data_IF_085810979549
#
_entry.id   IF_085810979549
#
_cell.length_a   1.000
_cell.length_b   1.000
_cell.length_c   1.000
_cell.angle_alpha   90.00
_cell.angle_beta   90.00
_cell.angle_gamma   90.00
#
_symmetry.space_group_name_H-M   'P 1'
#
loop_
_entity.id
_entity.type
_entity.pdbx_description
1 polymer ?
#
# COMPACT_ATOMS: atom_id res chain seq x y z
N UNK A 1 39.94 -1.90 -4.41
CA UNK A 1 39.12 -1.97 -5.48
C UNK A 1 38.41 -2.05 -5.80
N UNK A 2 37.05 -1.50 -6.30
CA UNK A 2 35.60 -1.83 -6.73
C UNK A 2 35.84 -2.26 -7.98
N UNK A 3 35.33 -3.51 -8.30
CA UNK A 3 35.48 -4.33 -9.53
C UNK A 3 33.93 -3.82 -10.11
N UNK A 4 33.46 -3.73 -11.44
CA UNK A 4 32.41 -3.16 -12.14
C UNK A 4 31.56 -3.81 -11.97
N UNK A 5 30.17 -3.60 -11.24
CA UNK A 5 29.06 -3.97 -10.47
C UNK A 5 28.82 -4.88 -11.86
N UNK A 6 28.42 -6.11 -11.71
CA UNK A 6 27.68 -6.96 -12.91
C UNK A 6 26.87 -6.79 -12.82
N UNK A 7 26.18 -6.39 -14.33
CA UNK A 7 24.90 -6.42 -14.37
C UNK A 7 24.19 -7.78 -14.77
N UNK A 8 23.43 -7.78 -13.53
CA UNK A 8 22.76 -9.32 -13.65
C UNK A 8 21.66 -9.06 -14.46
N UNK A 9 21.37 -9.84 -15.28
CA UNK A 9 19.94 -9.56 -16.09
C UNK A 9 19.12 -9.66 -15.15
N UNK A 10 17.62 -9.21 -15.28
CA UNK A 10 16.35 -8.54 -14.11
C UNK A 10 16.00 -10.18 -14.59
N UNK A 11 14.89 -10.81 -13.57
CA UNK A 11 14.02 -11.89 -13.75
C UNK A 11 12.86 -11.58 -13.22
N UNK A 12 12.10 -11.37 -14.05
CA UNK A 12 10.75 -11.12 -13.46
C UNK A 12 9.94 -12.26 -12.89
N UNK A 13 9.62 -11.93 -12.43
CA UNK A 13 8.33 -12.73 -11.22
C UNK A 13 7.39 -12.48 -11.07
N UNK A 14 6.28 -13.12 -11.43
CA UNK A 14 4.76 -12.86 -10.54
C UNK A 14 4.42 -13.95 -9.53
N UNK A 15 4.04 -12.73 -8.95
CA UNK A 15 3.81 -13.14 -6.78
C UNK A 15 2.57 -13.25 -6.73
N UNK A 16 1.38 -14.18 -6.13
CA UNK A 16 0.34 -13.65 -5.80
C UNK A 16 0.05 -13.59 -4.32
N UNK A 17 -0.17 -12.38 -3.78
CA UNK A 17 -1.14 -12.65 -2.34
C UNK A 17 -2.10 -12.77 -2.28
N UNK A 18 -2.52 -14.11 -2.20
CA UNK A 18 -3.89 -14.95 -1.78
C UNK A 18 -4.24 -14.04 -0.38
N UNK A 19 -5.19 -13.95 -0.67
CA UNK A 19 -5.97 -13.40 0.50
C UNK A 19 -7.34 -13.83 0.26
N UNK A 20 -7.62 -14.50 1.65
CA UNK A 20 -8.98 -15.16 1.95
C UNK A 20 -9.58 -13.50 2.63
N UNK A 21 -11.43 -14.11 2.66
CA UNK A 21 -11.79 -13.40 3.08
C UNK A 21 -11.90 -13.00 4.44
N UNK A 22 -11.14 -13.15 5.63
CA UNK A 22 -11.31 -12.85 7.09
C UNK A 22 -9.69 -11.89 6.53
N UNK A 23 -9.24 -11.64 5.83
CA UNK A 23 -8.21 -10.62 5.58
C UNK A 23 -6.48 -11.53 6.02
N UNK A 24 -6.63 -12.68 5.91
CA UNK A 24 -5.32 -13.70 5.82
C UNK A 24 -4.78 -13.73 4.97
N UNK A 25 -3.22 -14.31 4.51
CA UNK A 25 -2.67 -14.42 3.18
C UNK A 25 -1.66 -15.34 3.08
N UNK A 26 -2.25 -15.87 1.95
CA UNK A 26 -1.09 -17.72 2.04
C UNK A 26 0.20 -17.21 1.66
N UNK A 27 1.26 -18.04 2.67
CA UNK A 27 2.50 -18.26 2.44
C UNK A 27 2.50 -19.28 2.11
N UNK A 28 3.69 -19.74 1.51
CA UNK A 28 3.81 -21.34 1.10
C UNK A 28 5.98 -21.44 1.23
N UNK A 29 5.90 -22.34 1.67
CA UNK A 29 7.49 -22.76 2.10
C UNK A 29 8.04 -23.75 1.20
N UNK A 30 9.27 -22.91 0.80
CA UNK A 30 10.30 -23.46 -0.20
C UNK A 30 10.82 -24.83 -0.10
N UNK A 31 10.63 -25.38 -0.96
CA UNK A 31 10.47 -27.05 -0.90
C UNK A 31 12.31 -27.29 -1.13
N UNK A 32 12.63 -28.41 -0.53
CA UNK A 32 13.88 -29.06 -0.17
C UNK A 32 14.49 -29.34 -1.89
N UNK A 33 15.59 -28.57 -1.99
CA UNK A 33 16.39 -28.54 -3.34
C UNK A 33 16.61 -27.46 -4.48
N UNK A 34 15.65 -26.38 -3.68
CA UNK A 34 14.92 -25.47 -4.18
C UNK A 34 16.37 -24.16 -3.45
N UNK A 35 16.88 -23.08 -4.31
CA UNK A 35 17.67 -22.19 -3.01
C UNK A 35 16.35 -21.73 -2.00
N UNK A 36 17.09 -21.25 -0.82
CA UNK A 36 16.74 -20.85 0.46
C UNK A 36 15.61 -22.13 0.51
N UNK A 37 15.92 -22.89 0.16
CA UNK A 37 14.59 -23.80 1.17
C UNK A 37 14.14 -23.94 2.44
N UNK A 38 13.42 -24.22 2.99
CA UNK A 38 12.13 -24.07 4.51
C UNK A 38 12.21 -22.60 4.52
N UNK A 39 12.22 -21.06 3.81
CA UNK A 39 12.17 -20.03 4.23
C UNK A 39 10.14 -20.13 3.82
N UNK A 40 9.75 -19.09 4.03
CA UNK A 40 8.41 -18.83 3.53
C UNK A 40 8.10 -17.47 2.55
N UNK A 41 7.41 -17.63 1.46
CA UNK A 41 7.45 -16.84 0.87
C UNK A 41 5.63 -16.99 0.20
N UNK A 42 5.39 -15.42 -0.40
CA UNK A 42 3.95 -15.55 -1.01
C UNK A 42 4.24 -16.19 -2.50
N UNK A 43 3.50 -17.06 -2.99
CA UNK A 43 3.63 -17.99 -4.15
C UNK A 43 3.89 -17.48 -5.44
N UNK A 44 4.40 -17.83 -6.12
CA UNK A 44 4.41 -17.72 -7.57
C UNK A 44 5.99 -17.87 -8.34
N UNK A 45 6.23 -17.56 -9.41
CA UNK A 45 7.42 -17.92 -9.60
C UNK A 45 7.69 -17.01 -11.50
N UNK A 46 9.09 -17.60 -11.91
CA UNK A 46 9.18 -17.05 -13.21
C UNK A 46 8.58 -16.91 -14.55
N UNK A 47 8.55 -15.57 -14.93
CA UNK A 47 7.63 -15.93 -16.26
C UNK A 47 8.43 -16.90 -17.17
N UNK A 48 7.68 -17.49 -17.87
CA UNK A 48 7.98 -18.13 -19.13
C UNK A 48 7.92 -17.33 -20.70
N UNK A 49 8.77 -17.50 -21.61
CA UNK A 49 8.98 -16.80 -22.79
C UNK A 49 7.73 -16.13 -23.93
N UNK A 50 7.39 -15.05 -23.73
CA UNK A 50 6.06 -14.52 -23.83
C UNK A 50 5.05 -14.77 -23.33
N UNK A 51 5.03 -15.10 -21.90
CA UNK A 51 4.09 -14.73 -20.79
C UNK A 51 4.12 -13.49 -20.63
N UNK A 52 2.75 -13.15 -20.38
CA UNK A 52 1.52 -11.78 -19.28
C UNK A 52 1.97 -11.97 -17.84
N UNK A 53 2.25 -10.96 -17.23
CA UNK A 53 2.73 -11.29 -15.52
C UNK A 53 1.66 -11.81 -15.14
N UNK A 54 0.30 -11.89 -15.62
CA UNK A 54 -1.20 -12.11 -15.15
C UNK A 54 -1.14 -14.16 -16.13
N UNK A 55 -0.49 -14.54 -16.88
CA UNK A 55 -0.64 -15.57 -16.90
C UNK A 55 0.79 -16.50 -16.37
N UNK A 56 2.05 -15.81 -16.26
CA UNK A 56 2.81 -16.31 -15.53
C UNK A 56 2.27 -16.96 -14.15
N UNK A 57 1.28 -15.78 -13.01
CA UNK A 57 0.42 -16.05 -11.93
C UNK A 57 -0.49 -17.39 -11.71
N UNK A 58 -1.26 -17.13 -12.81
CA UNK A 58 -2.02 -17.53 -13.08
C UNK A 58 -1.53 -19.64 -13.45
N UNK A 59 -0.84 -19.85 -14.27
CA UNK A 59 0.50 -21.03 -14.43
C UNK A 59 1.03 -21.21 -13.00
N UNK A 60 1.38 -20.72 -12.22
CA UNK A 60 2.42 -20.70 -11.17
C UNK A 60 1.21 -21.27 -10.13
N UNK A 61 0.43 -20.48 -9.93
CA UNK A 61 -0.65 -20.50 -9.01
C UNK A 61 -1.44 -22.19 -9.25
N UNK A 62 -1.43 -22.30 -10.19
CA UNK A 62 -2.53 -23.79 -10.58
C UNK A 62 -1.34 -25.17 -10.15
N UNK A 63 -0.23 -25.02 -10.80
CA UNK A 63 0.72 -25.70 -10.82
C UNK A 63 1.50 -26.24 -9.13
N UNK A 64 1.95 -24.69 -8.38
CA UNK A 64 2.48 -25.35 -7.07
C UNK A 64 1.49 -25.12 -5.61
N UNK A 65 -0.38 -24.95 -6.15
CA UNK A 65 -1.19 -25.10 -5.36
C UNK A 65 -2.55 -25.41 -5.47
N UNK A 66 -2.95 -26.10 -6.90
CA UNK A 66 -3.48 -26.49 -7.46
C UNK A 66 -4.87 -25.30 -8.01
N UNK A 67 -4.94 -24.46 -7.46
CA UNK A 67 -5.99 -23.44 -7.67
C UNK A 67 -6.11 -22.71 -9.06
N UNK A 68 -7.19 -22.01 -9.77
CA UNK A 68 -7.41 -21.65 -10.76
C UNK A 68 -7.52 -20.25 -10.15
N UNK A 69 -7.01 -19.66 -11.14
CA UNK A 69 -6.98 -18.06 -10.64
C UNK A 69 -8.43 -17.00 -11.36
N UNK A 70 -9.14 -16.78 -10.62
CA UNK A 70 -10.36 -16.13 -11.09
C UNK A 70 -10.24 -14.53 -10.99
N UNK A 71 -9.97 -13.74 -10.01
CA UNK A 71 -9.81 -12.15 -9.83
C UNK A 71 -8.67 -11.91 -9.11
N UNK A 72 -7.59 -11.08 -10.18
CA UNK A 72 -6.35 -10.79 -9.69
C UNK A 72 -5.94 -9.57 -9.95
N UNK A 73 -6.09 -8.46 -9.11
CA UNK A 73 -5.54 -6.54 -8.94
C UNK A 73 -4.11 -6.79 -9.18
N UNK A 74 -3.93 -6.49 -10.17
CA UNK A 74 -2.22 -5.96 -9.91
C UNK A 74 -1.79 -4.56 -8.97
N UNK A 75 -0.88 -4.91 -8.43
CA UNK A 75 -0.49 -3.83 -6.55
C UNK A 75 0.93 -3.52 -7.47
N UNK A 76 1.71 -3.54 -6.25
CA UNK A 76 2.83 -2.80 -7.20
C UNK A 76 3.94 -3.68 -7.73
N UNK A 77 5.33 -3.56 -7.97
CA UNK A 77 6.30 -4.10 -8.62
C UNK A 77 7.47 -3.38 -8.13
N UNK A 78 8.14 -4.49 -7.15
CA UNK A 78 9.42 -4.27 -6.93
C UNK A 78 10.65 -5.20 -6.93
N UNK A 79 11.65 -4.58 -7.00
CA UNK A 79 12.91 -5.34 -7.58
C UNK A 79 13.76 -5.41 -6.40
N UNK A 80 14.15 -6.67 -6.02
CA UNK A 80 15.43 -7.31 -4.92
C UNK A 80 16.41 -7.71 -5.70
N UNK A 81 17.44 -7.31 -5.12
CA UNK A 81 18.98 -7.63 -5.56
C UNK A 81 19.50 -9.01 -4.32
N UNK A 82 19.38 -9.72 -4.77
CA UNK A 82 20.54 -11.21 -4.20
C UNK A 82 21.61 -11.00 -4.93
N UNK A 83 22.71 -11.35 -4.07
CA UNK A 83 24.02 -11.52 -4.49
C UNK A 83 24.42 -12.08 -5.94
N UNK A 84 23.58 -13.09 -6.15
CA UNK A 84 23.36 -13.82 -7.41
C UNK A 84 23.09 -12.98 -8.88
N UNK A 85 21.38 -12.89 -8.59
CA UNK A 85 20.58 -12.17 -9.50
C UNK A 85 19.94 -11.04 -8.80
N UNK A 86 19.00 -9.81 -9.95
CA UNK A 86 18.11 -9.45 -9.37
C UNK A 86 16.70 -9.72 -10.28
N UNK A 87 15.82 -9.77 -8.81
CA UNK A 87 14.48 -10.41 -9.13
C UNK A 87 13.61 -8.61 -9.53
N UNK A 88 12.82 -9.00 -10.63
CA UNK A 88 11.20 -7.87 -10.58
C UNK A 88 10.48 -8.97 -9.87
N UNK A 89 9.50 -8.43 -8.94
CA UNK A 89 8.56 -9.33 -8.48
C UNK A 89 7.50 -7.92 -8.99
N UNK A 90 6.49 -8.75 -9.93
CA UNK A 90 4.76 -8.16 -10.00
C UNK A 90 4.13 -9.13 -9.21
N UNK A 91 3.63 -8.02 -8.50
CA UNK A 91 2.81 -8.25 -7.10
C UNK A 91 1.35 -8.21 -7.51
N UNK A 92 0.33 -9.24 -6.83
CA UNK A 92 -1.26 -9.46 -7.64
C UNK A 92 -2.05 -9.68 -6.55
N UNK A 93 -2.74 -9.02 -6.44
CA UNK A 93 -3.92 -9.19 -4.87
C UNK A 93 -4.96 -10.30 -5.71
N UNK A 94 -4.98 -11.75 -5.02
CA UNK A 94 -5.66 -12.95 -5.50
C UNK A 94 -6.85 -12.82 -4.66
N UNK A 95 -7.85 -12.22 -4.58
CA UNK A 95 -9.20 -11.89 -4.14
C UNK A 95 -10.30 -13.05 -4.35
N UNK A 96 -10.37 -13.56 -5.26
CA UNK A 96 -11.28 -14.41 -5.97
C UNK A 96 -10.21 -16.21 -6.89
N UNK A 97 -10.77 -17.37 -6.54
CA UNK A 97 -9.99 -18.39 -7.21
C UNK A 97 -11.34 -19.80 -7.03
N UNK A 98 -10.72 -20.68 -7.72
CA UNK A 98 -10.86 -21.92 -7.42
C UNK A 98 -10.77 -22.66 -7.04
N UNK A 99 -10.91 -24.00 -5.78
CA UNK A 99 -9.83 -25.14 -5.14
C UNK A 99 -9.61 -24.69 -4.30
N UNK A 100 -9.11 -25.55 -3.57
CA UNK A 100 -8.44 -25.43 -2.58
C UNK A 100 -6.93 -25.57 -2.20
N UNK A 101 -6.28 -24.36 -1.33
CA UNK A 101 -4.98 -24.21 -1.98
C UNK A 101 -4.12 -25.48 -1.35
N UNK A 102 -3.58 -25.92 -1.90
CA UNK A 102 -2.59 -27.00 -1.60
C UNK A 102 -1.23 -27.12 -1.76
N UNK A 103 0.25 -27.49 -1.14
CA UNK A 103 1.32 -27.91 -1.96
C UNK A 103 1.29 -28.62 -2.47
N UNK A 104 1.39 -28.44 -4.01
CA UNK A 104 1.77 -29.70 -4.91
C UNK A 104 2.80 -30.30 -5.35
N UNK A 105 4.13 -29.47 -4.60
CA UNK A 105 5.60 -29.93 -4.87
C UNK A 105 6.00 -30.39 -3.55
N UNK A 106 5.19 -30.22 -2.85
CA UNK A 106 5.73 -30.97 -1.09
C UNK A 106 5.85 -29.87 -0.63
N UNK A 107 5.88 -28.90 -0.80
CA UNK A 107 5.96 -27.55 0.15
C UNK A 107 4.61 -27.34 1.14
N UNK A 108 5.08 -27.21 2.03
CA UNK A 108 4.19 -26.40 3.22
C UNK A 108 2.93 -25.17 2.75
N UNK A 109 1.88 -25.27 3.33
CA UNK A 109 1.28 -23.86 3.10
C UNK A 109 0.83 -23.49 3.98
N UNK A 110 0.10 -22.08 4.20
CA UNK A 110 -0.07 -21.60 5.52
C UNK A 110 -0.84 -20.48 5.39
N UNK A 111 -1.86 -20.08 6.11
CA UNK A 111 -2.94 -18.72 6.46
C UNK A 111 -2.18 -18.21 7.33
N UNK A 112 -2.05 -17.27 7.20
CA UNK A 112 -1.27 -16.04 7.91
C UNK A 112 -1.68 -15.04 8.14
N UNK A 113 -1.86 -13.94 9.14
CA UNK A 113 -2.10 -12.96 9.34
C UNK A 113 -0.92 -11.91 8.95
N UNK A 114 -1.09 -10.60 8.47
CA UNK A 114 -0.07 -9.64 7.80
C UNK A 114 -0.04 -9.18 8.84
N UNK A 115 -0.26 -8.65 10.24
CA UNK A 115 0.01 -8.06 11.08
C UNK A 115 0.52 -8.69 12.41
N UNK A 116 0.48 -10.26 11.91
CA UNK A 116 1.01 -11.27 13.17
C UNK A 116 1.55 -12.79 12.19
N UNK A 117 2.33 -12.71 11.70
CA UNK A 117 3.32 -13.60 10.77
C UNK A 117 3.76 -14.93 11.35
N UNK A 118 3.46 -15.74 12.03
CA UNK A 118 3.97 -16.74 13.08
C UNK A 118 5.07 -17.22 12.18
N UNK A 119 5.11 -18.05 10.83
CA UNK A 119 6.02 -19.15 9.84
C UNK A 119 7.35 -18.11 10.45
N UNK A 120 8.19 -18.92 9.87
CA UNK A 120 9.58 -18.49 9.85
C UNK A 120 10.79 -19.08 9.18
N UNK A 121 11.48 -19.06 8.97
CA UNK A 121 12.03 -17.75 8.37
C UNK A 121 11.21 -17.09 7.29
N UNK A 122 11.06 -15.88 7.07
CA UNK A 122 10.49 -15.05 5.53
C UNK A 122 11.88 -14.85 4.85
N UNK A 123 11.40 -15.02 3.47
CA UNK A 123 12.32 -14.39 2.24
C UNK A 123 12.38 -12.90 2.67
N UNK A 124 13.63 -12.25 1.97
CA UNK A 124 13.81 -11.13 2.71
C UNK A 124 13.23 -10.01 1.88
N UNK A 125 12.74 -10.48 0.31
CA UNK A 125 11.87 -10.06 -0.47
C UNK A 125 10.59 -9.76 -0.13
N UNK A 126 10.08 -10.13 0.62
CA UNK A 126 8.36 -10.63 1.65
C UNK A 126 8.53 -9.50 2.69
N UNK A 127 9.57 -9.30 3.22
CA UNK A 127 9.08 -8.18 4.29
C UNK A 127 8.54 -7.02 3.90
N UNK A 128 8.66 -6.42 2.85
CA UNK A 128 8.36 -5.03 2.76
C UNK A 128 6.85 -5.55 1.78
N UNK A 129 6.58 -6.40 1.32
CA UNK A 129 5.10 -6.59 1.15
C UNK A 129 4.29 -7.18 2.35
N UNK A 130 4.45 -7.74 3.21
CA UNK A 130 3.75 -7.44 4.93
C UNK A 130 3.66 -6.06 5.07
N UNK A 131 4.33 -5.89 4.97
CA UNK A 131 4.59 -3.88 5.33
C UNK A 131 3.65 -3.05 4.56
N UNK A 132 3.67 -3.45 3.39
CA UNK A 132 2.68 -2.90 2.94
C UNK A 132 1.30 -3.21 2.74
N UNK A 133 1.02 -4.60 2.90
CA UNK A 133 -0.21 -5.25 2.92
C UNK A 133 -0.96 -5.08 4.65
N UNK A 134 -0.35 -4.34 5.48
CA UNK A 134 -0.77 -3.36 6.71
C UNK A 134 -1.52 -2.27 6.33
N UNK A 135 -1.51 -2.45 5.20
CA UNK A 135 -1.92 -0.69 4.43
C UNK A 135 -3.64 -1.05 4.46
N UNK A 136 -4.57 -0.04 5.20
CA UNK A 136 -5.61 -0.33 4.85
C UNK A 136 -6.29 0.19 3.57
N UNK A 137 -7.67 -0.33 2.92
CA UNK A 137 -8.10 0.06 1.66
C UNK A 137 -8.32 1.67 1.58
N UNK A 138 -8.76 2.08 2.78
CA UNK A 138 -9.61 3.81 3.16
C UNK A 138 -8.52 4.02 4.21
N UNK A 139 -8.15 5.51 3.12
CA UNK A 139 -6.83 6.79 4.21
C UNK A 139 -7.90 7.87 4.08
N UNK A 140 -8.40 7.94 5.60
CA UNK A 140 -9.25 9.17 5.51
C UNK A 140 -8.33 10.43 5.90
N UNK A 141 -8.87 11.74 5.40
CA UNK A 141 -8.61 13.08 5.58
C UNK A 141 -9.14 13.50 6.36
N UNK A 142 -8.74 14.32 7.38
CA UNK A 142 -9.59 15.16 8.29
C UNK A 142 -10.50 16.59 7.91
N UNK A 143 -11.31 17.04 8.34
CA UNK A 143 -12.09 18.70 7.47
C UNK A 143 -12.78 19.00 8.94
N UNK A 144 -12.23 19.16 9.94
CA UNK A 144 -12.46 19.78 10.99
C UNK A 144 -12.62 21.68 11.08
N UNK A 145 -12.03 21.90 10.06
CA UNK A 145 -12.43 23.49 10.05
C UNK A 145 -13.72 23.49 9.26
N UNK A 146 -14.19 22.57 8.43
CA UNK A 146 -15.39 22.60 7.72
C UNK A 146 -16.67 22.34 8.99
N UNK A 147 -16.48 21.23 9.90
CA UNK A 147 -17.58 20.93 10.94
C UNK A 147 -17.25 21.89 11.79
N UNK A 148 -16.37 21.95 12.93
CA UNK A 148 -15.79 22.26 13.97
C UNK A 148 -15.46 21.33 14.56
N UNK A 149 -14.39 21.80 15.78
CA UNK A 149 -13.66 20.03 15.86
C UNK A 149 -14.66 18.89 16.43
N UNK A 150 -15.51 19.91 17.55
CA UNK A 150 -16.24 19.33 18.22
C UNK A 150 -17.35 17.67 17.34
N UNK A 151 -17.95 18.69 16.63
CA UNK A 151 -18.83 17.95 15.76
C UNK A 151 -18.13 16.62 14.55
N UNK A 152 -16.98 17.06 14.08
CA UNK A 152 -15.85 16.18 13.65
C UNK A 152 -15.16 14.96 14.12
N UNK A 153 -14.95 14.82 15.92
CA UNK A 153 -14.33 14.24 15.93
C UNK A 153 -15.62 12.85 16.40
N UNK A 154 -16.86 13.74 16.81
CA UNK A 154 -17.94 12.38 16.86
C UNK A 154 -17.76 11.82 15.57
N UNK A 155 -17.80 12.49 14.10
CA UNK A 155 -17.95 11.90 12.72
C UNK A 155 -16.68 11.07 12.85
N UNK A 156 -15.52 11.47 13.55
CA UNK A 156 -14.17 10.40 13.43
C UNK A 156 -14.27 9.17 13.86
N UNK A 157 -15.00 8.92 15.25
CA UNK A 157 -15.18 8.16 15.50
C UNK A 157 -16.09 7.11 15.68
N UNK A 158 -17.59 7.60 14.42
CA UNK A 158 -18.52 6.50 13.67
C UNK A 158 -17.69 5.98 12.57
N UNK A 159 -16.54 6.94 11.66
CA UNK A 159 -15.47 6.21 10.84
C UNK A 159 -15.04 5.62 11.65
N UNK A 160 -14.31 5.19 12.62
CA UNK A 160 -13.94 4.32 13.16
C UNK A 160 -14.32 2.87 13.86
N UNK A 161 -15.65 3.49 14.13
CA UNK A 161 -16.20 2.35 14.45
C UNK A 161 -16.69 1.48 12.97
N UNK A 162 -16.97 1.87 11.73
CA UNK A 162 -16.98 1.73 10.55
C UNK A 162 -15.75 0.92 10.22
N UNK A 163 -14.61 0.66 10.64
CA UNK A 163 -13.19 0.17 10.35
C UNK A 163 -12.29 1.26 9.87
N UNK A 164 -12.56 2.55 9.91
CA UNK A 164 -11.41 3.41 8.81
C UNK A 164 -10.14 3.08 9.91
N UNK A 165 -8.95 2.74 9.78
CA UNK A 165 -7.66 2.14 10.17
C UNK A 165 -6.27 3.60 9.68
N UNK A 166 -6.42 4.34 9.19
CA UNK A 166 -5.82 5.20 8.64
C UNK A 166 -6.34 7.02 8.11
N UNK A 167 -5.82 7.30 9.23
CA UNK A 167 -6.21 8.67 8.86
C UNK A 167 -5.00 9.75 8.89
N UNK A 168 -5.17 11.02 7.70
CA UNK A 168 -4.42 11.80 8.08
C UNK A 168 -4.89 13.33 8.73
N UNK A 169 -4.49 14.13 9.60
CA UNK A 169 -4.73 15.62 10.06
C UNK A 169 -4.42 16.29 9.16
N UNK A 170 -5.15 16.91 8.62
CA UNK A 170 -4.90 18.25 7.46
C UNK A 170 -5.85 19.40 7.67
N UNK A 171 -6.03 20.24 8.55
CA UNK A 171 -6.22 21.11 9.10
C UNK A 171 -5.74 22.54 8.87
N UNK A 172 -5.88 23.47 7.06
CA UNK A 172 -5.17 24.38 7.13
C UNK A 172 -5.10 24.99 7.59
N UNK A 173 -6.34 26.16 8.47
CA UNK A 173 -6.56 26.94 8.78
C UNK A 173 -6.81 26.94 10.38
N UNK A 174 -5.96 26.17 10.78
CA UNK A 174 -5.63 26.19 12.29
C UNK A 174 -4.19 26.45 12.30
N UNK A 175 -4.01 26.93 13.74
CA UNK A 175 -2.75 27.62 13.54
C UNK A 175 -1.78 26.46 14.40
N UNK A 176 -0.62 26.33 15.16
CA UNK A 176 0.30 25.18 15.03
C UNK A 176 -0.21 24.50 16.51
N UNK A 177 -0.62 25.34 17.38
CA UNK A 177 -0.85 25.07 18.69
C UNK A 177 -2.49 24.32 18.56
N UNK A 178 -3.28 24.93 17.79
CA UNK A 178 -4.57 24.37 17.53
C UNK A 178 -4.63 23.47 17.10
N UNK A 179 -3.50 23.13 15.67
CA UNK A 179 -3.51 21.97 14.75
C UNK A 179 -2.71 20.76 15.94
N UNK A 180 -1.79 21.36 16.89
CA UNK A 180 -1.32 20.59 17.86
C UNK A 180 -2.59 19.47 18.74
N UNK A 181 -3.36 20.40 19.43
CA UNK A 181 -4.17 19.98 20.31
C UNK A 181 -5.36 18.93 19.60
N UNK A 182 -5.34 19.75 18.62
CA UNK A 182 -6.69 18.73 17.45
C UNK A 182 -5.91 17.12 17.15
N UNK A 183 -4.69 17.44 16.48
CA UNK A 183 -3.88 16.65 16.17
C UNK A 183 -3.91 15.02 17.25
N UNK A 184 -3.47 16.17 18.68
CA UNK A 184 -3.12 14.86 19.77
C UNK A 184 -4.82 13.89 20.51
N UNK A 185 -6.04 14.94 20.21
CA UNK A 185 -7.42 14.50 20.51
C UNK A 185 -7.58 13.45 19.28
N UNK A 186 -7.19 13.59 18.21
CA UNK A 186 -7.82 12.89 17.33
C UNK A 186 -6.76 11.58 16.93
N UNK A 187 -5.19 11.67 17.54
CA UNK A 187 -4.57 10.33 18.14
C UNK A 187 -5.19 9.12 19.12
N UNK A 188 -5.58 10.20 20.18
CA UNK A 188 -5.81 9.45 21.53
C UNK A 188 -7.25 8.61 21.15
N UNK A 189 -7.78 9.07 20.15
CA UNK A 189 -9.01 8.20 19.97
C UNK A 189 -9.04 6.95 19.13
N UNK A 190 -7.75 7.83 17.78
CA UNK A 190 -7.67 6.27 16.46
C UNK A 190 -6.97 5.86 17.21
N UNK A 191 -6.34 5.82 18.49
CA UNK A 191 -5.53 4.57 18.97
C UNK A 191 -6.17 3.53 19.78
N UNK A 192 -7.12 3.62 20.69
CA UNK A 192 -7.87 3.09 20.73
C UNK A 192 -8.99 2.26 19.79
N UNK A 193 -8.39 2.31 18.39
CA UNK A 193 -9.06 1.58 16.97
C UNK A 193 -7.87 1.06 16.47
N UNK A 194 -6.82 0.53 17.01
CA UNK A 194 -5.77 0.13 16.53
C UNK A 194 -5.57 1.20 15.17
N UNK A 195 -6.29 2.10 15.08
CA UNK A 195 -5.79 3.04 13.87
C UNK A 195 -4.81 3.95 14.01
N UNK A 196 -3.89 4.39 12.66
CA UNK A 196 -2.70 4.63 12.88
C UNK A 196 -3.12 6.54 12.00
N UNK A 197 -2.12 7.37 12.71
CA UNK A 197 -2.89 9.22 12.18
C UNK A 197 -1.26 9.52 12.16
N UNK A 198 -1.41 10.07 10.75
CA UNK A 198 -0.65 11.41 10.02
C UNK A 198 -0.80 12.67 10.31
N UNK A 199 0.15 13.01 10.10
CA UNK A 199 -0.05 14.83 10.61
C UNK A 199 0.09 15.16 9.20
N UNK A 200 -0.35 16.30 8.13
CA UNK A 200 0.45 16.40 7.12
C UNK A 200 1.17 17.63 6.98
N UNK A 201 2.43 17.71 6.88
CA UNK A 201 3.32 18.59 6.06
C UNK A 201 4.36 18.92 7.84
N UNK A 202 4.19 18.79 9.17
CA UNK A 202 4.67 19.19 10.35
C UNK A 202 5.38 17.87 10.98
N UNK A 203 6.51 17.72 11.04
CA UNK A 203 6.77 16.58 11.84
C UNK A 203 7.44 17.09 13.30
N UNK A 204 7.18 17.99 13.65
CA UNK A 204 7.25 18.52 15.12
C UNK A 204 6.22 18.25 15.72
N UNK A 205 5.07 18.77 14.95
CA UNK A 205 3.30 18.43 15.18
C UNK A 205 3.16 17.10 15.53
N UNK A 206 3.55 16.18 14.31
CA UNK A 206 3.47 15.10 14.47
C UNK A 206 4.22 14.18 15.65
N UNK A 207 5.33 14.89 16.37
CA UNK A 207 5.95 13.72 17.13
C UNK A 207 5.02 14.18 18.71
N UNK A 208 4.76 15.86 18.59
CA UNK A 208 4.29 16.31 20.08
C UNK A 208 2.80 15.71 20.50
N UNK A 209 1.65 15.40 19.06
CA UNK A 209 0.53 14.67 19.27
C UNK A 209 0.44 13.46 19.47
N UNK A 210 2.06 12.78 19.56
CA UNK A 210 1.98 11.25 19.64
C UNK A 210 1.83 10.67 18.19
N UNK A 211 1.78 11.09 17.04
CA UNK A 211 1.07 10.92 15.56
C UNK A 211 2.08 9.48 15.27
N UNK A 212 1.65 8.54 14.85
CA UNK A 212 2.17 7.53 13.99
C UNK A 212 3.27 7.88 12.99
N UNK A 213 3.08 8.97 12.19
CA UNK A 213 3.95 9.28 11.33
C UNK A 213 3.42 10.67 10.56
N UNK A 214 4.10 11.54 9.27
CA UNK A 214 3.88 12.03 8.67
C UNK A 214 3.64 12.00 7.21
N UNK A 215 2.63 13.49 6.40
CA UNK A 215 2.21 12.76 5.36
C UNK A 215 3.08 14.03 4.57
N UNK A 216 3.83 14.14 3.41
CA UNK A 216 4.53 15.05 2.73
C UNK A 216 3.52 15.62 1.97
N UNK A 217 3.54 16.93 1.56
CA UNK A 217 3.47 17.55 0.20
C UNK A 217 3.91 17.54 -0.35
N UNK A 218 3.49 17.53 -2.00
CA UNK A 218 4.25 16.98 -3.41
C UNK A 218 5.61 18.17 -3.45
N UNK A 219 5.34 19.38 -2.79
CA UNK A 219 6.74 20.25 -3.02
C UNK A 219 7.88 19.93 -1.63
N UNK A 220 7.01 19.62 -0.55
CA UNK A 220 7.96 18.66 0.79
C UNK A 220 8.46 18.11 0.17
N UNK A 221 7.93 16.96 -0.45
CA UNK A 221 8.64 15.71 -1.24
C UNK A 221 10.01 15.73 -1.81
N UNK A 222 9.99 16.92 -2.72
CA UNK A 222 10.72 17.32 -3.62
C UNK A 222 12.00 17.40 -3.50
N UNK A 223 12.01 18.53 -2.17
CA UNK A 223 13.15 18.97 -1.36
C UNK A 223 13.93 18.45 -0.59
N UNK A 224 12.93 17.51 -0.07
CA UNK A 224 12.95 16.76 0.90
C UNK A 224 14.61 15.93 0.83
N UNK A 225 15.44 16.11 2.11
CA UNK A 225 16.83 15.57 1.58
C UNK A 225 16.74 14.00 1.92
N UNK A 226 16.40 13.46 2.99
CA UNK A 226 16.09 11.90 3.24
C UNK A 226 15.04 11.84 3.98
N UNK A 227 14.23 10.77 4.31
CA UNK A 227 12.96 10.28 4.56
C UNK A 227 13.13 10.74 6.02
N UNK A 228 11.75 10.95 6.51
CA UNK A 228 11.57 11.67 7.71
C UNK A 228 11.72 10.66 8.43
N UNK A 229 12.27 10.66 9.92
CA UNK A 229 12.37 9.48 10.74
C UNK A 229 10.99 9.68 11.76
N UNK A 230 9.88 8.41 10.93
CA UNK A 230 8.96 8.48 11.83
C UNK A 230 8.32 7.19 10.99
N UNK A 231 7.79 6.85 12.14
CA UNK A 231 7.29 5.21 11.93
C UNK A 231 6.48 4.98 10.75
N UNK A 232 5.52 5.74 10.32
CA UNK A 232 5.19 6.00 8.68
C UNK A 232 5.20 7.07 7.90
N UNK A 233 5.49 7.27 6.87
CA UNK A 233 5.15 8.42 5.90
C UNK A 233 4.71 7.91 4.63
N UNK A 234 3.38 9.16 4.57
CA UNK A 234 3.15 9.35 3.40
C UNK A 234 3.21 10.34 2.52
N UNK A 235 3.46 10.65 1.59
CA UNK A 235 3.38 11.29 0.13
C UNK A 235 2.13 11.96 -0.89
N UNK A 236 2.12 13.16 -1.08
CA UNK A 236 0.68 13.25 -2.01
C UNK A 236 1.86 13.48 -3.34
N UNK A 237 1.60 13.07 -4.28
CA UNK A 237 2.17 13.10 -5.61
C UNK A 237 0.51 13.18 -6.72
N UNK A 238 1.51 13.96 -7.72
CA UNK A 238 0.57 14.51 -8.98
C UNK A 238 0.88 13.85 -10.60
N UNK A 239 1.82 13.23 -10.34
CA UNK A 239 2.64 12.95 -11.55
C UNK A 239 4.17 11.92 -11.26
N UNK A 240 4.39 11.29 -12.67
CA UNK A 240 5.66 10.46 -12.74
C UNK A 240 6.54 10.37 -11.36
N UNK A 241 7.32 12.35 -11.74
CA UNK A 241 8.59 12.60 -11.51
C UNK A 241 8.39 12.65 -9.75
N UNK A 242 7.36 13.24 -9.23
CA UNK A 242 7.15 12.96 -7.70
C UNK A 242 6.42 11.37 -7.31
N UNK A 243 6.22 10.97 -8.00
CA UNK A 243 5.96 9.52 -7.80
C UNK A 243 7.49 8.52 -7.62
N UNK A 244 8.02 8.84 -8.71
CA UNK A 244 9.75 8.33 -8.33
C UNK A 244 10.48 8.70 -7.19
N UNK A 245 10.18 10.31 -7.27
CA UNK A 245 11.37 10.94 -6.01
C UNK A 245 10.22 10.49 -4.61
N UNK A 246 9.06 9.94 -4.37
CA UNK A 246 8.81 9.38 -3.28
C UNK A 246 9.30 7.93 -3.63
N UNK A 247 9.65 7.03 -4.21
CA UNK A 247 10.18 5.37 -4.44
C UNK A 247 11.55 5.54 -3.64
N UNK A 248 12.47 6.78 -4.48
CA UNK A 248 13.41 7.38 -4.08
C UNK A 248 13.81 7.49 -2.74
N UNK A 249 12.79 8.49 -1.83
CA UNK A 249 13.07 8.59 -0.93
C UNK A 249 12.72 7.63 0.37
N UNK A 250 11.91 6.39 -0.09
CA UNK A 250 11.67 5.17 0.96
C UNK A 250 10.17 5.44 1.19
N UNK A 251 9.32 6.43 1.12
CA UNK A 251 8.27 6.74 1.81
C UNK A 251 7.13 4.93 1.59
N UNK A 252 6.58 5.28 2.33
CA UNK A 252 5.94 3.62 2.72
C UNK A 252 4.60 3.98 2.12
N UNK A 253 3.65 4.67 1.37
CA UNK A 253 2.68 4.60 0.22
C UNK A 253 2.75 6.26 0.00
N UNK A 254 2.04 6.29 -1.65
CA UNK A 254 1.83 8.11 -1.89
C UNK A 254 -0.14 7.59 -1.92
N UNK A 255 -0.09 9.45 -2.17
CA UNK A 255 -1.68 9.74 -2.68
C UNK A 255 -1.52 10.30 -3.94
N UNK A 256 -2.28 9.83 -4.84
CA UNK A 256 -1.97 9.81 -6.16
C UNK A 256 -3.41 11.01 -6.53
N UNK A 257 -3.09 12.10 -7.17
CA UNK A 257 -4.59 12.72 -7.27
C UNK A 257 -4.11 13.91 -8.41
N UNK A 258 -5.89 14.54 -8.80
CA UNK A 258 -6.74 14.34 -8.66
C UNK A 258 -7.01 13.16 -9.73
N UNK A 259 -7.78 12.14 -9.27
CA UNK A 259 -8.05 11.18 -10.26
C UNK A 259 -9.43 11.64 -11.20
N UNK A 260 -10.53 11.85 -10.33
CA UNK A 260 -11.60 12.19 -10.81
C UNK A 260 -12.34 13.47 -10.38
N UNK A 261 -13.24 14.66 -11.10
CA UNK A 261 -13.24 15.94 -10.71
C UNK A 261 -13.84 15.50 -9.37
N UNK A 262 -13.42 17.06 -8.97
CA UNK A 262 -13.71 17.10 -7.24
C UNK A 262 -14.18 19.02 -6.95
N UNK A 263 -15.11 18.68 -5.84
CA UNK A 263 -15.57 20.30 -5.96
C UNK A 263 -14.12 21.22 -4.93
N UNK A 264 -13.53 20.12 -4.31
CA UNK A 264 -12.00 20.69 -3.69
C UNK A 264 -11.15 21.79 -4.63
N UNK A 265 -11.32 21.13 -6.24
CA UNK A 265 -10.43 21.77 -7.16
C UNK A 265 -11.56 21.81 -8.44
N UNK A 266 -12.36 22.72 -8.41
CA UNK A 266 -13.41 22.99 -9.83
C UNK A 266 -12.39 23.05 -10.91
N UNK A 267 -12.74 22.50 -11.89
CA UNK A 267 -12.24 22.77 -13.04
C UNK A 267 -10.43 22.59 -13.73
N UNK A 268 -9.98 21.80 -12.25
CA UNK A 268 -8.63 21.17 -12.59
C UNK A 268 -8.60 20.08 -12.93
N UNK A 269 -7.58 19.78 -14.17
CA UNK A 269 -7.23 18.56 -14.77
C UNK A 269 -7.01 17.58 -13.75
N UNK A 270 -8.29 16.46 -14.41
CA UNK A 270 -8.10 14.98 -13.89
C UNK A 270 -7.60 13.92 -14.42
N UNK A 271 -6.67 12.76 -13.78
CA UNK A 271 -6.45 11.74 -14.40
C UNK A 271 -7.16 10.75 -15.64
N UNK A 272 -7.99 10.51 -14.62
CA UNK A 272 -8.82 9.63 -15.16
C UNK A 272 -8.12 8.17 -14.99
N UNK A 273 -8.98 7.12 -14.77
CA UNK A 273 -8.66 5.76 -14.26
C UNK A 273 -7.19 5.19 -15.06
N UNK A 274 -7.31 5.67 -16.32
CA UNK A 274 -6.42 4.87 -17.32
C UNK A 274 -4.99 5.47 -17.09
N UNK A 275 -5.14 7.53 -17.14
CA UNK A 275 -3.67 7.54 -16.55
C UNK A 275 -3.18 6.98 -14.79
N UNK A 276 -4.11 6.87 -14.51
CA UNK A 276 -3.82 6.41 -13.00
C UNK A 276 -3.28 5.51 -13.05
N UNK A 277 -3.67 4.42 -13.78
CA UNK A 277 -2.93 2.95 -13.73
C UNK A 277 -1.55 2.70 -14.49
N UNK A 278 -1.88 3.79 -15.27
CA UNK A 278 -0.39 3.63 -16.15
C UNK A 278 0.77 4.76 -15.43
N UNK A 279 0.48 5.44 -14.71
CA UNK A 279 1.31 6.06 -13.75
C UNK A 279 1.55 5.30 -12.15
N UNK A 280 0.89 3.84 -12.00
CA UNK A 280 1.19 3.18 -11.05
C UNK A 280 1.87 2.08 -11.61
N UNK A 281 1.62 1.62 -13.06
CA UNK A 281 2.84 0.82 -13.67
C UNK A 281 4.12 0.87 -12.96
N UNK A 282 4.47 -0.23 -12.60
CA UNK A 282 6.06 -0.67 -11.44
C UNK A 282 6.48 -0.04 -10.75
N UNK A 283 5.15 0.85 -10.38
CA UNK A 283 5.64 1.26 -9.14
C UNK A 283 6.22 0.58 -8.08
N UNK A 284 6.94 0.58 -6.66
CA UNK A 284 7.35 0.01 -5.81
C UNK A 284 6.48 0.13 -4.72
N UNK A 285 5.82 1.41 -4.28
CA UNK A 285 4.95 1.72 -3.61
C UNK A 285 3.13 1.43 -3.73
N UNK A 286 2.99 1.66 -2.80
CA UNK A 286 1.37 1.20 -2.59
C UNK A 286 0.69 2.63 -2.77
N UNK A 287 -0.15 3.06 -3.63
CA UNK A 287 -1.11 4.15 -4.40
C UNK A 287 -2.28 4.49 -3.43
N UNK A 288 -2.46 5.00 -2.90
CA UNK A 288 -3.98 5.63 -2.79
C UNK A 288 -4.80 6.41 -4.13
N UNK A 289 -5.80 6.01 -4.64
CA UNK A 289 -6.33 7.53 -5.50
C UNK A 289 -7.71 8.45 -4.46
N UNK A 290 -7.01 9.64 -5.02
CA UNK A 290 -7.56 10.94 -4.20
C UNK A 290 -8.49 11.80 -5.08
N UNK A 291 -9.84 12.49 -5.17
CA UNK A 291 -10.03 13.49 -6.00
C UNK A 291 -11.36 12.34 -6.54
N UNK A 292 -12.23 12.75 -6.04
CA UNK A 292 -13.68 12.48 -6.25
C UNK A 292 -13.92 11.21 -5.73
N UNK A 293 -13.65 10.37 -5.32
CA UNK A 293 -13.27 9.56 -4.43
C UNK A 293 -14.73 9.29 -3.61
N UNK A 294 -15.24 7.58 -3.42
CA UNK A 294 -15.94 7.27 -2.63
C UNK A 294 -15.84 5.92 -2.16
N UNK A 295 -16.47 5.37 -1.07
CA UNK A 295 -16.13 4.06 -0.55
C UNK A 295 -16.21 3.13 -1.05
N UNK A 296 -17.34 2.86 -2.06
CA UNK A 296 -17.82 1.90 -3.47
C UNK A 296 -16.64 1.48 -4.02
N UNK A 297 -15.98 2.57 -4.65
CA UNK A 297 -14.84 2.96 -5.51
C UNK A 297 -13.80 2.15 -4.92
N UNK A 298 -13.79 1.03 -4.10
CA UNK A 298 -12.49 0.44 -3.94
C UNK A 298 -11.83 -0.44 -4.69
N UNK A 299 -12.83 -1.30 -4.57
CA UNK A 299 -13.20 -2.30 -5.67
C UNK A 299 -12.07 -1.65 -7.59
N UNK A 300 -13.04 -0.59 -7.81
CA UNK A 300 -11.87 -0.28 -9.07
C UNK A 300 -11.30 0.32 -9.07
N UNK A 301 -10.65 1.06 -7.63
CA UNK A 301 -9.41 2.02 -7.33
C UNK A 301 -8.69 0.47 -7.09
N UNK A 302 -8.74 -0.86 -6.72
CA UNK A 302 -8.07 -1.90 -7.01
C UNK A 302 -7.61 -2.72 -8.43
N UNK A 303 -8.81 -2.47 -9.75
CA UNK A 303 -8.45 -3.17 -10.76
C UNK A 303 -7.68 -2.27 -11.35
N UNK A 304 -7.07 -0.56 -10.97
CA UNK A 304 -6.47 0.34 -11.26
C UNK A 304 -4.67 0.18 -10.55
N UNK A 305 -4.57 -0.83 -10.10
CA UNK A 305 -3.27 -1.01 -9.45
C UNK A 305 -3.41 0.16 -8.11
N UNK A 306 -4.70 0.46 -7.59
CA UNK A 306 -4.54 1.33 -6.37
C UNK A 306 -4.52 0.19 -4.84
N UNK A 307 -3.62 0.49 -3.77
CA UNK A 307 -3.89 0.38 -2.69
C UNK A 307 -5.62 0.55 -1.90
N UNK A 308 -5.98 1.59 -2.51
CA UNK A 308 -7.58 1.79 -2.12
C UNK A 308 -7.63 3.24 -2.47
N UNK A 309 -8.92 3.91 -1.76
CA UNK A 309 -8.98 5.33 -1.70
C UNK A 309 -9.12 6.40 -0.46
N UNK A 310 -7.96 7.62 -1.06
CA UNK A 310 -8.16 8.54 -0.25
C UNK A 310 -9.32 9.63 -0.24
N UNK A 311 -10.01 9.67 1.14
CA UNK A 311 -11.32 10.30 1.46
C UNK A 311 -11.20 11.62 2.23
N UNK A 312 -11.89 12.76 1.40
CA UNK A 312 -11.72 14.43 2.67
C UNK A 312 -13.20 14.17 2.77
N UNK A 313 -14.25 13.88 2.07
CA UNK A 313 -15.80 14.09 2.40
C UNK A 313 -16.43 13.09 2.70
N UNK A 314 -15.64 11.81 2.03
CA UNK A 314 -16.51 10.24 1.89
C UNK A 314 -16.55 9.97 3.45
N UNK A 315 -15.98 10.23 4.32
CA UNK A 315 -15.93 9.59 5.72
C UNK A 315 -17.28 10.01 6.49
N UNK A 316 -18.19 11.40 6.27
CA UNK A 316 -18.86 11.84 7.10
C UNK A 316 -20.19 11.76 6.35
N UNK A 317 -20.49 11.10 5.30
CA UNK A 317 -21.25 11.39 4.60
C UNK A 317 -22.34 10.17 3.75
N UNK A 318 -21.72 8.97 4.11
CA UNK A 318 -22.05 7.20 3.79
C UNK A 318 -22.11 6.62 5.50
#
# INVERSE_FOLDING_TARGET
MNGPARNHAVIDVAVGVVMHADGRVLLAQRPDGKPSAGYWEFPGGKFEPGESPRQALARELHEELGVELDTAYPWITREHSYPKMKVRLHLYRVLNWHGEPQGREGQQVSWQDPGAIKVAPLLPANHAIVQALNLPPVYAITQASKFGVTNFMQRLQLALDKGVRLIQVRERDMTPEQLTEFAGQAVALAHNYDAQVLVNSDENIARSAGADGVHLQAGQLMRCPARPNTRLVGASCHNRRELYRAAELGVDFVVLSPVLPTPSHPGAATLGWDRFAELCLDLPLPVFALGGMRLHMIETAMTHSAQGVALLSGICNE
#
